data_IF_600476833717
#
_entry.id   IF_600476833717
#
_cell.length_a   1.000
_cell.length_b   1.000
_cell.length_c   1.000
_cell.angle_alpha   90.00
_cell.angle_beta   90.00
_cell.angle_gamma   90.00
#
_symmetry.space_group_name_H-M   'P 1'
#
loop_
_entity.id
_entity.type
_entity.pdbx_description
1 polymer ?
#
# COMPACT_ATOMS: atom_id res chain seq x y z
N UNK A 1 -43.08 12.98 31.94
CA UNK A 1 -42.02 13.06 31.14
C UNK A 1 -41.19 12.40 30.84
N UNK A 2 -41.46 11.18 29.99
CA UNK A 2 -40.91 9.89 29.75
C UNK A 2 -39.91 10.26 28.37
N UNK A 3 -38.00 9.90 29.08
CA UNK A 3 -37.56 9.69 28.09
C UNK A 3 -38.04 8.57 27.01
N UNK A 4 -38.12 8.84 25.80
CA UNK A 4 -37.79 7.69 24.89
C UNK A 4 -36.44 7.56 24.83
N UNK A 5 -35.50 6.59 25.22
CA UNK A 5 -34.65 6.61 24.32
C UNK A 5 -34.46 5.79 23.37
N UNK A 6 -34.46 6.23 22.08
CA UNK A 6 -34.14 5.24 20.67
C UNK A 6 -32.76 4.78 20.44
N UNK A 7 -32.80 3.46 21.45
CA UNK A 7 -31.68 2.67 20.81
C UNK A 7 -32.01 2.59 19.08
N UNK A 8 -31.34 3.51 18.56
CA UNK A 8 -30.92 3.15 17.20
C UNK A 8 -30.45 1.99 17.17
N UNK A 9 -30.59 0.60 16.63
CA UNK A 9 -30.32 -0.42 16.20
C UNK A 9 -29.18 -0.25 15.23
N UNK A 10 -27.90 -0.18 15.29
CA UNK A 10 -26.99 0.17 14.73
C UNK A 10 -26.81 -1.24 14.36
N UNK A 11 -27.00 -2.05 12.91
CA UNK A 11 -27.24 -3.14 12.38
C UNK A 11 -25.50 -3.45 12.56
N UNK A 12 -25.06 -4.56 13.34
CA UNK A 12 -24.02 -5.02 12.99
C UNK A 12 -23.31 -5.27 11.52
N UNK A 13 -22.22 -4.46 11.31
CA UNK A 13 -21.56 -4.57 9.99
C UNK A 13 -21.83 -6.03 9.34
N UNK A 14 -22.49 -5.58 7.81
CA UNK A 14 -22.31 -7.23 7.64
C UNK A 14 -20.88 -8.11 7.25
N UNK A 15 -20.89 -9.10 6.68
CA UNK A 15 -20.22 -9.90 6.26
C UNK A 15 -18.99 -10.13 5.35
N UNK A 16 -18.20 -9.82 4.59
CA UNK A 16 -18.45 -10.00 3.26
C UNK A 16 -17.37 -10.80 2.64
N UNK A 17 -17.02 -11.87 1.90
CA UNK A 17 -16.07 -12.12 0.89
C UNK A 17 -15.01 -11.51 0.16
N UNK A 18 -13.66 -11.38 0.70
CA UNK A 18 -12.06 -11.10 -0.63
C UNK A 18 -11.79 -12.58 -0.79
N UNK A 19 -11.70 -12.54 -1.83
CA UNK A 19 -10.71 -14.00 -2.99
C UNK A 19 -10.03 -13.02 -3.51
N UNK A 20 -9.18 -13.61 -3.94
CA UNK A 20 -7.93 -13.69 -5.15
C UNK A 20 -6.88 -14.75 -4.91
N UNK A 21 -5.78 -14.10 -5.98
CA UNK A 21 -4.91 -14.53 -6.33
C UNK A 21 -3.64 -14.11 -5.55
N UNK A 22 -2.44 -14.75 -4.82
CA UNK A 22 -1.74 -13.74 -4.68
C UNK A 22 -0.59 -14.77 -5.15
N UNK A 23 0.88 -14.05 -6.15
CA UNK A 23 1.70 -14.17 -6.79
C UNK A 23 2.27 -14.47 -5.63
N UNK A 24 3.71 -15.33 -6.03
CA UNK A 24 5.05 -15.30 -5.63
C UNK A 24 6.02 -14.62 -5.91
N UNK A 25 5.75 -13.20 -6.96
CA UNK A 25 6.44 -12.17 -6.71
C UNK A 25 5.75 -11.11 -7.83
N UNK A 26 6.32 -9.61 -7.68
CA UNK A 26 5.37 -8.45 -8.05
C UNK A 26 5.14 -9.13 -9.68
N UNK A 27 5.92 -9.78 -10.21
CA UNK A 27 6.45 -10.24 -11.73
C UNK A 27 6.20 -11.62 -12.64
N UNK A 28 5.86 -12.82 -11.07
CA UNK A 28 5.57 -13.77 -11.24
C UNK A 28 4.37 -14.06 -11.78
N UNK A 29 3.82 -15.36 -12.56
CA UNK A 29 2.92 -15.63 -13.05
C UNK A 29 2.25 -17.38 -12.37
N UNK A 30 3.33 -17.28 -11.60
CA UNK A 30 2.70 -18.34 -10.53
C UNK A 30 1.82 -17.83 -9.02
N UNK A 31 1.35 -18.65 -8.65
CA UNK A 31 0.72 -17.95 -7.59
C UNK A 31 1.66 -18.67 -6.58
N UNK A 32 1.61 -18.33 -5.37
CA UNK A 32 2.40 -18.52 -3.81
C UNK A 32 1.69 -19.33 -2.93
N UNK A 33 2.12 -20.42 -3.03
CA UNK A 33 0.83 -21.60 -2.03
C UNK A 33 1.81 -21.36 -0.66
N UNK A 34 0.71 -21.91 0.31
CA UNK A 34 0.91 -21.69 1.61
C UNK A 34 1.52 -20.40 2.59
N UNK A 35 0.75 -19.31 1.47
CA UNK A 35 0.72 -18.03 2.31
C UNK A 35 -0.31 -17.92 3.42
N UNK A 36 -0.30 -17.72 4.57
CA UNK A 36 -1.20 -17.24 5.45
C UNK A 36 -1.64 -15.51 5.46
N UNK A 37 -3.19 -15.29 4.84
CA UNK A 37 -3.87 -14.29 4.10
C UNK A 37 -4.76 -14.15 5.90
N UNK A 38 -3.84 -13.03 6.12
CA UNK A 38 -5.19 -12.21 7.17
C UNK A 38 -5.81 -10.77 6.62
N UNK A 39 -7.01 -10.94 6.91
CA UNK A 39 -7.90 -9.58 6.93
C UNK A 39 -7.83 -8.94 8.76
N UNK A 40 -7.77 -7.63 8.13
CA UNK A 40 -7.29 -7.06 9.64
C UNK A 40 -8.45 -5.96 9.43
N UNK A 41 -8.97 -5.58 10.23
CA UNK A 41 -10.69 -4.50 10.63
C UNK A 41 -9.69 -3.22 11.23
N UNK A 42 -10.58 -2.59 10.93
CA UNK A 42 -10.79 -1.41 11.39
C UNK A 42 -9.96 -0.82 12.84
N UNK A 43 -10.25 -1.70 13.07
CA UNK A 43 -9.55 -1.73 14.72
C UNK A 43 -8.24 -1.76 15.03
N UNK A 44 -8.04 -2.43 13.64
CA UNK A 44 -6.24 -3.03 13.68
C UNK A 44 -6.34 -4.46 14.09
N UNK A 45 -7.05 -5.01 14.48
CA UNK A 45 -7.73 -6.84 14.65
C UNK A 45 -7.56 -7.56 13.94
N UNK A 46 -6.59 -9.06 13.61
CA UNK A 46 -7.32 -9.58 12.94
C UNK A 46 -8.76 -10.57 12.95
N UNK A 47 -9.28 -10.27 12.15
CA UNK A 47 -10.54 -10.57 12.10
C UNK A 47 -11.12 -11.74 11.21
N UNK A 48 -10.15 -12.11 10.01
CA UNK A 48 -10.31 -13.69 9.44
C UNK A 48 -9.04 -13.75 9.24
N UNK A 49 -8.84 -15.17 8.68
CA UNK A 49 -7.49 -15.64 8.27
C UNK A 49 -7.51 -16.74 7.67
N UNK A 50 -6.67 -17.15 6.51
CA UNK A 50 -6.71 -18.59 5.42
C UNK A 50 -5.35 -18.67 5.01
N UNK A 51 -5.63 -19.95 4.41
CA UNK A 51 -3.95 -20.36 3.88
C UNK A 51 -4.25 -20.05 2.06
N UNK A 52 -3.12 -19.75 1.48
CA UNK A 52 -3.39 -20.04 0.07
C UNK A 52 -3.09 -21.85 -0.45
N UNK A 53 -4.26 -22.00 -1.49
CA UNK A 53 -3.68 -23.19 -2.14
C UNK A 53 -2.56 -23.11 -2.98
N UNK A 54 -2.63 -24.60 -3.87
CA UNK A 54 -1.37 -25.28 -4.88
C UNK A 54 -1.09 -23.59 -5.42
N UNK A 55 -2.43 -22.87 -5.89
CA UNK A 55 -2.43 -22.11 -7.28
C UNK A 55 -2.20 -20.39 -6.39
N UNK A 56 -2.02 -20.27 -5.12
CA UNK A 56 -2.21 -18.91 -4.18
C UNK A 56 -3.89 -18.14 -4.22
N UNK A 57 -4.35 -19.12 -4.51
CA UNK A 57 -5.81 -18.72 -4.28
C UNK A 57 -6.36 -18.81 -2.94
N UNK A 58 -6.83 -17.52 -2.44
CA UNK A 58 -7.30 -17.58 -1.11
C UNK A 58 -8.63 -17.31 -1.34
N UNK A 59 -9.42 -16.88 -0.04
CA UNK A 59 -10.95 -16.50 0.65
C UNK A 59 -10.87 -16.17 1.90
N UNK A 60 -11.20 -15.10 2.17
CA UNK A 60 -11.20 -14.74 3.80
C UNK A 60 -12.15 -13.98 3.96
N UNK A 61 -12.71 -13.63 5.20
CA UNK A 61 -13.93 -12.55 5.27
C UNK A 61 -13.50 -11.21 5.77
N UNK A 62 -14.28 -10.29 5.68
CA UNK A 62 -13.99 -8.90 6.07
C UNK A 62 -14.71 -8.34 6.60
N UNK A 63 -14.86 -7.02 7.11
CA UNK A 63 -16.40 -6.30 7.73
C UNK A 63 -16.81 -5.26 6.54
N UNK A 64 -17.79 -6.05 5.94
CA UNK A 64 -18.35 -4.86 4.93
C UNK A 64 -18.48 -3.13 5.08
N UNK A 65 -18.44 -2.19 4.28
CA UNK A 65 -18.41 -1.14 4.29
C UNK A 65 -17.57 -0.55 4.87
N UNK A 66 -16.00 -0.77 4.80
CA UNK A 66 -14.83 -0.37 5.83
C UNK A 66 -13.88 -0.53 4.85
N UNK A 67 -12.50 0.65 5.20
CA UNK A 67 -11.19 -0.22 4.73
C UNK A 67 -11.05 -1.98 5.32
N UNK A 68 -10.05 -2.46 4.37
CA UNK A 68 -9.73 -3.72 5.21
C UNK A 68 -7.91 -3.31 5.15
N UNK A 69 -7.76 -4.53 5.71
CA UNK A 69 -6.29 -4.67 5.45
C UNK A 69 -5.97 -6.20 5.13
N UNK A 70 -5.49 -6.39 4.05
CA UNK A 70 -4.70 -8.08 4.01
C UNK A 70 -2.83 -7.82 4.46
N UNK A 71 -2.95 -8.74 5.16
CA UNK A 71 -1.57 -8.86 5.69
C UNK A 71 -1.19 -10.52 4.76
N UNK A 72 -0.21 -10.47 3.98
CA UNK A 72 0.25 -11.54 3.83
C UNK A 72 1.56 -11.97 4.48
N UNK A 73 1.74 -13.20 5.20
CA UNK A 73 2.83 -13.84 5.67
C UNK A 73 3.34 -15.16 5.47
N UNK A 74 4.03 -15.90 5.80
CA UNK A 74 5.10 -17.32 5.88
C UNK A 74 6.08 -17.18 6.16
N UNK A 75 6.59 -18.51 6.06
CA UNK A 75 7.89 -18.77 5.82
C UNK A 75 8.96 -18.09 4.85
N UNK A 76 10.09 -17.55 5.57
CA UNK A 76 11.24 -17.13 4.23
C UNK A 76 10.24 -15.53 3.95
N UNK A 77 8.98 -15.00 4.03
CA UNK A 77 8.43 -13.96 3.64
C UNK A 77 8.41 -12.82 4.99
N UNK A 78 8.66 -11.69 4.00
CA UNK A 78 8.30 -10.47 5.00
C UNK A 78 6.80 -10.38 4.84
N UNK A 79 6.06 -9.97 6.38
CA UNK A 79 4.70 -9.61 5.83
C UNK A 79 4.40 -8.79 5.25
N UNK A 80 3.60 -8.58 4.29
CA UNK A 80 3.80 -7.97 2.83
C UNK A 80 1.80 -7.48 2.73
N UNK A 81 1.24 -5.72 2.93
CA UNK A 81 0.09 -5.23 3.18
C UNK A 81 -0.69 -4.58 2.10
N UNK A 82 -1.73 -5.01 2.07
CA UNK A 82 -2.60 -4.57 0.83
C UNK A 82 -3.65 -3.95 1.47
N UNK A 83 -4.44 -2.71 1.23
CA UNK A 83 -5.40 -2.25 2.14
C UNK A 83 -6.18 -1.50 0.74
N UNK A 84 -7.72 -2.02 0.91
CA UNK A 84 -9.00 -1.11 0.09
C UNK A 84 -9.94 -0.85 0.63
N UNK A 85 -11.04 -0.83 0.34
CA UNK A 85 -12.34 -0.32 0.47
C UNK A 85 -13.01 -1.53 -0.16
N UNK A 86 -13.58 -1.74 0.91
CA UNK A 86 -15.18 -2.99 0.66
C UNK A 86 -16.53 -2.13 0.55
N UNK A 87 -17.18 -2.54 -0.39
CA UNK A 87 -18.59 -2.03 -0.19
C UNK A 87 -19.81 -3.25 0.84
N UNK A 88 -20.12 -3.48 0.30
CA UNK A 88 -21.59 -4.49 0.81
C UNK A 88 -21.41 -5.90 0.24
N UNK A 89 -20.91 -5.80 -0.86
CA UNK A 89 -21.15 -7.33 -1.71
C UNK A 89 -19.53 -7.80 -1.95
N UNK A 90 -19.30 -9.18 -1.99
CA UNK A 90 -18.51 -10.20 -1.97
C UNK A 90 -17.09 -9.36 -3.14
N UNK A 91 -16.14 -9.32 -2.96
CA UNK A 91 -15.10 -8.89 -3.92
C UNK A 91 -13.81 -9.89 -3.97
N UNK A 92 -14.14 -10.43 -5.97
CA UNK A 92 -12.93 -10.79 -6.08
C UNK A 92 -11.84 -9.79 -6.62
N UNK A 93 -10.43 -10.06 -6.39
CA UNK A 93 -9.42 -9.34 -6.22
C UNK A 93 -8.88 -9.38 -8.05
N UNK A 94 -8.78 -8.26 -8.60
CA UNK A 94 -7.99 -8.50 -9.75
C UNK A 94 -6.99 -9.32 -9.68
N UNK A 95 -6.79 -10.52 -11.20
CA UNK A 95 -5.06 -11.35 -11.07
C UNK A 95 -4.21 -10.28 -11.11
N UNK A 96 -3.02 -10.53 -10.19
CA UNK A 96 -1.64 -9.98 -10.72
C UNK A 96 -1.81 -8.71 -9.65
N UNK A 97 -2.94 -8.29 -8.61
CA UNK A 97 -3.00 -7.67 -7.72
C UNK A 97 -1.98 -7.54 -6.36
N UNK A 98 -2.15 -8.97 -6.11
CA UNK A 98 -1.36 -9.14 -5.10
C UNK A 98 -0.15 -9.98 -5.37
N UNK A 99 0.51 -10.03 -4.12
CA UNK A 99 2.21 -10.41 -4.24
C UNK A 99 2.47 -10.69 -2.98
N UNK A 100 3.54 -11.75 -3.16
CA UNK A 100 4.57 -11.85 -1.50
C UNK A 100 5.81 -10.80 -1.95
N UNK A 101 6.57 -10.78 -0.50
CA UNK A 101 7.71 -10.42 -0.63
C UNK A 101 8.88 -10.92 0.01
N UNK A 102 9.89 -11.40 -0.79
CA UNK A 102 11.01 -12.23 -0.19
C UNK A 102 11.74 -11.54 1.01
N UNK A 103 12.08 -12.24 2.32
CA UNK A 103 13.22 -11.08 3.46
C UNK A 103 14.11 -10.93 1.97
N UNK A 104 14.95 -11.79 1.38
CA UNK A 104 15.80 -11.34 0.41
C UNK A 104 15.44 -10.49 -0.61
N UNK A 105 14.37 -10.27 -0.93
CA UNK A 105 14.24 -9.24 -1.61
C UNK A 105 13.47 -7.92 -1.24
N UNK A 106 13.37 -7.68 0.14
CA UNK A 106 13.02 -6.66 1.16
C UNK A 106 14.55 -6.41 1.29
N UNK A 107 15.74 -7.48 1.45
CA UNK A 107 16.91 -6.90 1.94
C UNK A 107 17.89 -5.90 0.39
N UNK A 108 17.47 -6.43 -0.83
CA UNK A 108 17.80 -6.16 -1.82
C UNK A 108 17.11 -4.34 -2.00
N UNK A 109 16.06 -4.69 -1.86
CA UNK A 109 15.22 -3.27 -1.79
C UNK A 109 16.03 -2.38 -0.92
N UNK A 110 16.28 -2.73 0.38
CA UNK A 110 17.25 -1.68 1.43
C UNK A 110 18.48 -1.60 0.27
N UNK A 111 19.18 -2.08 -0.39
CA UNK A 111 20.06 -1.80 -0.60
C UNK A 111 20.19 -1.15 -1.91
N UNK A 112 19.19 -1.23 -2.48
CA UNK A 112 19.15 -0.01 -3.16
C UNK A 112 18.99 1.34 -2.80
N UNK A 113 18.58 1.54 -2.08
CA UNK A 113 18.04 2.82 -1.47
C UNK A 113 19.34 3.24 -0.37
N UNK A 114 20.62 2.25 -0.49
CA UNK A 114 21.51 2.60 1.00
C UNK A 114 22.14 3.96 1.06
N UNK A 115 22.44 4.82 0.27
CA UNK A 115 22.63 6.25 -0.03
C UNK A 115 21.61 7.29 0.55
N UNK A 116 20.17 6.61 0.67
CA UNK A 116 19.30 7.63 1.40
C UNK A 116 19.63 7.64 2.78
N UNK A 117 20.08 8.85 3.18
CA UNK A 117 19.69 9.62 4.95
C UNK A 117 18.39 9.13 5.58
N UNK A 118 17.20 8.76 5.14
CA UNK A 118 16.28 8.30 6.09
C UNK A 118 15.94 6.86 5.43
N UNK A 119 16.78 5.46 4.93
CA UNK A 119 17.11 4.43 5.01
C UNK A 119 17.31 4.30 6.33
N UNK A 120 16.79 3.37 6.73
CA UNK A 120 17.12 2.24 8.18
C UNK A 120 16.78 1.01 7.79
N UNK A 121 17.66 0.36 8.97
CA UNK A 121 17.80 -0.97 8.56
C UNK A 121 16.51 -1.92 9.67
N UNK A 122 15.83 -0.81 10.01
CA UNK A 122 14.59 -1.59 11.34
C UNK A 122 13.90 -1.12 10.91
N UNK A 123 12.18 -1.41 11.05
CA UNK A 123 10.66 -0.89 10.79
C UNK A 123 10.41 -1.53 9.07
N UNK A 124 9.40 -0.95 9.03
CA UNK A 124 8.56 -1.30 7.98
C UNK A 124 8.67 -0.57 6.73
N UNK A 125 8.44 -1.02 5.62
CA UNK A 125 8.99 -0.16 3.98
C UNK A 125 7.28 -0.21 3.69
N UNK A 126 7.37 1.16 3.20
CA UNK A 126 6.18 1.59 2.33
C UNK A 126 6.91 1.64 0.86
N UNK A 127 6.40 0.72 -0.24
CA UNK A 127 7.04 1.07 -1.14
C UNK A 127 6.55 1.39 -2.37
N UNK A 128 7.14 2.14 -3.64
CA UNK A 128 5.80 1.92 -4.84
C UNK A 128 6.49 2.60 -6.04
N UNK A 129 6.02 3.38 -7.28
CA UNK A 129 5.90 3.89 -8.38
C UNK A 129 5.06 4.84 -8.36
N UNK A 130 5.62 6.45 -8.26
CA UNK A 130 4.30 7.18 -8.55
C UNK A 130 4.16 7.31 -10.25
N UNK A 131 3.01 7.32 -10.61
CA UNK A 131 2.88 6.99 -12.41
C UNK A 131 2.17 8.41 -12.31
N UNK A 132 2.61 9.05 -13.20
CA UNK A 132 1.52 10.53 -13.61
C UNK A 132 0.69 10.21 -15.24
N UNK A 133 -0.29 10.36 -14.78
CA UNK A 133 -1.78 9.87 -15.64
C UNK A 133 -1.83 11.19 -16.49
N UNK A 134 -0.67 12.16 -16.57
CA UNK A 134 -1.09 13.27 -17.55
C UNK A 134 0.03 13.13 -19.42
N UNK A 135 -0.64 12.65 -20.05
CA UNK A 135 -0.37 12.94 -21.40
C UNK A 135 -1.17 13.96 -21.95
N UNK A 136 -0.68 14.74 -22.61
CA UNK A 136 -0.50 15.89 -23.10
C UNK A 136 -1.56 15.68 -24.31
N UNK A 137 -2.82 15.70 -24.47
CA UNK A 137 -3.61 15.03 -25.79
C UNK A 137 -2.92 15.81 -26.77
N UNK A 138 -2.13 16.93 -26.82
CA UNK A 138 -1.98 17.64 -28.37
C UNK A 138 -0.60 17.06 -28.80
N UNK A 139 0.64 16.53 -27.88
CA UNK A 139 1.65 16.71 -28.77
C UNK A 139 2.38 14.67 -28.23
N UNK A 140 1.38 13.93 -27.37
CA UNK A 140 1.65 13.07 -27.20
C UNK A 140 2.32 12.65 -25.77
N UNK A 141 3.08 13.90 -25.80
CA UNK A 141 4.49 13.41 -24.51
C UNK A 141 3.32 13.29 -22.70
N UNK A 142 3.99 12.68 -22.08
CA UNK A 142 3.90 12.51 -21.06
C UNK A 142 4.52 14.05 -20.30
N UNK A 143 3.71 14.79 -19.44
CA UNK A 143 3.72 15.42 -18.79
C UNK A 143 4.11 14.94 -17.99
N UNK A 144 5.72 15.00 -17.06
CA UNK A 144 6.42 15.18 -16.55
C UNK A 144 6.18 15.88 -15.28
N UNK A 145 5.11 16.00 -14.09
CA UNK A 145 5.39 17.01 -13.16
C UNK A 145 6.79 17.55 -12.52
N UNK A 146 6.14 18.56 -12.85
CA UNK A 146 7.66 19.13 -12.64
C UNK A 146 8.37 18.74 -11.14
N UNK A 147 7.78 18.15 -9.72
CA UNK A 147 7.82 18.14 -8.96
C UNK A 147 6.41 17.15 -8.16
N UNK A 148 6.79 15.97 -7.79
CA UNK A 148 5.82 15.22 -7.02
C UNK A 148 6.89 14.74 -5.86
N UNK A 149 5.96 14.44 -4.52
CA UNK A 149 6.55 13.96 -3.36
C UNK A 149 5.39 12.53 -3.10
N UNK A 150 6.58 11.93 -2.64
CA UNK A 150 5.66 10.91 -1.56
C UNK A 150 5.79 11.19 0.29
N UNK A 151 5.38 10.98 1.07
CA UNK A 151 5.47 11.10 2.48
C UNK A 151 4.70 9.86 2.89
N UNK A 152 4.63 9.73 4.21
CA UNK A 152 4.24 9.14 4.91
C UNK A 152 3.92 9.58 6.42
N UNK A 153 2.54 9.60 7.43
CA UNK A 153 2.38 9.71 8.83
C UNK A 153 1.78 9.03 9.18
N UNK A 154 2.09 8.17 10.43
CA UNK A 154 1.43 7.44 11.33
C UNK A 154 0.37 8.03 12.26
N UNK A 155 -0.54 7.10 12.49
CA UNK A 155 -1.91 7.50 13.34
C UNK A 155 -1.55 8.32 14.84
N UNK A 156 0.03 8.13 15.26
CA UNK A 156 0.46 9.27 16.64
C UNK A 156 1.51 11.06 15.47
N UNK A 157 1.08 10.81 14.62
CA UNK A 157 1.73 12.03 13.61
C UNK A 157 3.02 11.72 13.18
N UNK A 158 3.80 10.86 13.74
CA UNK A 158 5.14 10.72 13.51
C UNK A 158 5.26 10.81 11.54
N UNK A 159 5.99 11.81 11.20
CA UNK A 159 6.03 11.85 9.48
C UNK A 159 7.48 10.94 9.18
N UNK A 160 7.31 10.74 8.36
CA UNK A 160 8.36 9.72 7.23
C UNK A 160 8.93 10.35 6.19
N UNK A 161 9.81 10.32 5.51
CA UNK A 161 10.26 10.80 4.60
C UNK A 161 10.81 10.23 3.44
N UNK A 162 10.12 9.62 1.97
CA UNK A 162 10.50 9.31 0.95
C UNK A 162 11.65 9.46 0.63
N UNK A 163 12.48 8.31 0.24
CA UNK A 163 13.77 8.23 -0.79
C UNK A 163 12.83 7.98 -2.01
N UNK A 164 13.85 8.24 -3.30
CA UNK A 164 13.84 8.19 -4.73
C UNK A 164 14.84 7.54 -5.06
N UNK A 165 15.01 7.19 -6.34
CA UNK A 165 15.65 6.25 -7.51
C UNK A 165 15.58 7.87 -8.64
N UNK A 166 16.64 7.89 -8.94
CA UNK A 166 17.18 8.39 -10.36
C UNK A 166 17.26 7.69 -11.56
N UNK A 167 17.27 7.97 -13.01
CA UNK A 167 17.15 8.02 -14.64
C UNK A 167 18.19 6.45 -14.40
N UNK A 168 19.15 6.82 -13.37
CA UNK A 168 20.25 5.62 -13.28
C UNK A 168 19.73 4.46 -12.75
N UNK A 169 19.06 4.46 -11.55
CA UNK A 169 18.35 3.79 -10.15
C UNK A 169 19.79 3.99 -9.26
N UNK A 170 20.13 5.13 -9.32
CA UNK A 170 20.71 5.59 -8.14
C UNK A 170 19.93 6.17 -6.97
N UNK A 171 20.53 5.85 -5.54
CA UNK A 171 19.23 6.68 -4.60
C UNK A 171 19.86 8.56 -4.28
N UNK A 172 18.79 9.05 -4.22
CA UNK A 172 18.73 10.41 -3.91
C UNK A 172 18.56 10.31 -2.88
N UNK A 173 18.54 12.10 -2.03
CA UNK A 173 18.97 12.65 -0.76
C UNK A 173 17.20 12.19 -0.61
N UNK A 174 17.00 12.45 1.20
CA UNK A 174 15.44 12.33 1.44
C UNK A 174 14.87 13.54 1.10
N UNK A 175 13.58 13.43 1.05
CA UNK A 175 12.94 14.75 0.32
C UNK A 175 13.16 15.04 -0.94
N UNK A 176 13.92 14.92 -1.70
CA UNK A 176 14.88 14.91 -3.45
C UNK A 176 13.41 15.20 -3.59
N UNK A 177 13.43 15.50 -4.83
CA UNK A 177 12.07 15.32 -6.31
C UNK A 177 12.18 13.87 -6.74
N UNK A 178 11.06 13.73 -7.15
CA UNK A 178 10.87 12.17 -7.53
C UNK A 178 11.73 12.09 -8.63
N UNK A 179 11.96 11.31 -8.60
CA UNK A 179 13.37 10.88 -10.13
C UNK A 179 12.28 10.37 -11.75
N UNK A 180 13.25 10.26 -12.57
CA UNK A 180 12.49 9.79 -13.52
C UNK A 180 12.04 8.73 -13.50
N UNK A 181 12.01 7.43 -12.68
CA UNK A 181 11.60 6.36 -12.63
C UNK A 181 10.38 6.62 -11.58
N UNK A 182 9.81 7.85 -11.22
CA UNK A 182 8.26 7.35 -10.38
C UNK A 182 9.18 6.57 -9.09
N UNK A 183 10.25 5.42 -8.99
CA UNK A 183 10.07 4.50 -7.54
C UNK A 183 10.53 5.87 -6.42
N UNK A 184 10.07 5.05 -5.11
CA UNK A 184 10.31 5.88 -3.79
C UNK A 184 9.80 4.01 -2.98
N UNK A 185 10.97 4.80 -1.73
CA UNK A 185 10.88 4.02 -0.72
C UNK A 185 10.36 5.04 0.43
N UNK A 186 9.88 4.88 1.59
CA UNK A 186 9.54 5.08 2.74
C UNK A 186 10.17 3.89 3.84
N UNK A 187 11.44 4.26 5.04
CA UNK A 187 11.69 3.18 5.59
C UNK A 187 11.42 3.95 7.35
N UNK A 188 11.56 2.90 7.83
CA UNK A 188 11.23 2.96 9.50
C UNK A 188 10.05 3.06 10.27
N UNK A 189 8.89 2.66 9.01
CA UNK A 189 7.75 2.72 9.73
C UNK A 189 7.31 1.64 10.27
N UNK A 190 6.87 2.61 11.76
CA UNK A 190 6.40 1.98 12.84
C UNK A 190 4.99 1.07 12.26
N UNK A 191 4.90 -0.21 13.42
CA UNK A 191 3.76 -0.64 12.60
C UNK A 191 2.42 0.31 13.65
N UNK A 192 1.60 -0.38 12.64
CA UNK A 192 0.15 0.22 12.82
C UNK A 192 -0.15 0.80 11.50
N UNK A 193 -1.37 1.87 11.70
CA UNK A 193 -2.38 2.99 10.62
C UNK A 193 -1.48 3.91 9.87
N UNK A 194 -1.23 3.64 9.12
CA UNK A 194 -0.65 4.39 8.42
C UNK A 194 -1.09 4.94 7.16
N UNK A 195 -1.06 7.23 6.94
CA UNK A 195 -1.37 7.83 5.96
C UNK A 195 -0.45 7.55 4.98
N UNK A 196 -0.31 7.32 3.79
CA UNK A 196 0.41 7.80 2.61
C UNK A 196 0.04 8.65 1.48
N UNK A 197 0.63 9.89 1.93
CA UNK A 197 0.31 11.30 1.20
C UNK A 197 1.26 11.39 -0.20
N UNK A 198 0.30 11.18 -1.48
CA UNK A 198 1.23 11.61 -3.16
C UNK A 198 0.89 13.01 -3.40
N UNK A 199 1.83 14.03 -3.36
CA UNK A 199 1.30 15.21 -3.76
C UNK A 199 2.05 15.69 -5.09
N UNK A 200 1.70 16.26 -5.98
CA UNK A 200 2.28 16.99 -7.36
C UNK A 200 1.93 18.44 -7.73
N UNK A 201 2.89 19.52 -7.54
CA UNK A 201 2.39 20.59 -8.74
C UNK A 201 2.22 20.45 -10.05
N UNK A 202 1.36 20.85 -10.24
CA UNK A 202 0.62 21.49 -11.43
C UNK A 202 0.26 22.90 -12.01
N UNK A 203 1.60 23.73 -12.40
CA UNK A 203 0.94 24.82 -13.44
C UNK A 203 0.75 26.09 -11.78
N UNK A 204 1.21 25.53 -10.74
CA UNK A 204 0.76 26.29 -9.59
C UNK A 204 -0.28 25.70 -8.62
N UNK A 205 -0.70 24.86 -8.91
CA UNK A 205 -1.45 24.52 -7.60
C UNK A 205 -0.65 22.58 -7.46
N UNK A 206 -0.91 22.77 -6.15
CA UNK A 206 -0.51 21.44 -5.48
C UNK A 206 -2.16 20.51 -5.20
N UNK A 207 -1.75 19.55 -6.31
CA UNK A 207 -3.11 18.46 -5.92
C UNK A 207 -2.46 17.19 -5.39
N UNK A 208 -3.09 16.53 -4.10
CA UNK A 208 -3.12 15.80 -3.27
C UNK A 208 -3.35 14.29 -3.22
N UNK A 209 -3.10 13.24 -3.25
CA UNK A 209 -3.98 12.34 -3.21
C UNK A 209 -2.89 11.78 -1.67
N UNK A 210 -4.07 10.44 -0.99
CA UNK A 210 -3.44 10.08 0.24
C UNK A 210 -4.27 8.44 0.08
N UNK A 211 -3.50 7.49 0.22
CA UNK A 211 -3.43 5.80 0.48
C UNK A 211 -3.70 5.99 1.66
N UNK A 212 -3.75 4.83 2.31
CA UNK A 212 -3.98 3.95 3.97
C UNK A 212 -3.42 2.68 3.71
N UNK A 213 -2.65 2.49 4.65
CA UNK A 213 -1.74 1.50 4.96
C UNK A 213 -1.50 0.58 6.49
N UNK A 214 -2.31 -0.40 6.61
CA UNK A 214 -1.46 -1.31 7.84
C UNK A 214 -0.19 -1.42 7.85
N UNK A 215 0.68 -1.07 8.77
CA UNK A 215 2.13 -1.41 8.48
C UNK A 215 2.11 -2.62 9.94
N UNK A 216 2.54 -4.32 9.69
CA UNK A 216 2.80 -5.01 10.37
C UNK A 216 4.46 -4.70 11.03
N UNK A 217 4.55 -5.20 11.82
CA UNK A 217 6.35 -5.52 12.28
C UNK A 217 7.17 -5.59 11.65
N UNK A 218 8.19 -5.15 11.17
CA UNK A 218 8.70 -5.28 9.97
C UNK A 218 8.24 -5.80 8.29
N UNK A 219 7.19 -4.96 8.22
CA UNK A 219 6.11 -5.10 7.05
C UNK A 219 6.80 -4.53 5.80
N UNK A 220 5.86 -4.95 4.55
CA UNK A 220 6.00 -3.85 3.63
C UNK A 220 4.65 -3.84 2.86
N UNK A 221 4.64 -2.58 2.59
CA UNK A 221 2.90 -1.72 2.18
C UNK A 221 3.69 -1.56 0.84
N UNK A 222 3.29 -2.27 -0.39
CA UNK A 222 3.44 -1.72 -1.73
C UNK A 222 2.56 -1.16 -2.41
N UNK A 223 2.84 0.03 -3.24
CA UNK A 223 1.73 1.18 -3.74
C UNK A 223 2.05 0.89 -5.28
N UNK A 224 1.78 0.02 -5.76
CA UNK A 224 1.88 0.06 -7.52
C UNK A 224 0.81 -0.29 -8.23
N UNK A 225 0.49 0.56 -9.23
CA UNK A 225 1.06 2.25 -9.08
C UNK A 225 0.22 3.25 -8.17
N UNK A 226 0.88 3.56 -7.89
CA UNK A 226 0.08 5.10 -6.90
C UNK A 226 -0.18 6.11 -7.71
N UNK A 227 -1.62 5.90 -8.54
CA UNK A 227 -2.41 6.86 -9.05
C UNK A 227 -2.33 8.15 -8.39
N UNK A 228 -2.39 9.37 -8.51
CA UNK A 228 -2.42 10.72 -8.32
C UNK A 228 -3.93 10.54 -9.26
N UNK A 229 -5.11 10.36 -9.01
CA UNK A 229 -6.60 10.67 -9.57
C UNK A 229 -7.04 12.58 -9.64
N UNK A 230 -6.65 13.23 -10.41
CA UNK A 230 -7.55 14.30 -10.94
C UNK A 230 -8.67 13.92 -10.60
N UNK A 231 -9.45 14.93 -9.64
CA UNK A 231 -10.93 15.05 -10.01
C UNK A 231 -11.33 16.00 -11.06
N UNK A 232 -12.24 15.18 -11.51
CA UNK A 232 -12.80 15.84 -13.17
C UNK A 232 -13.44 17.17 -12.62
#
# INVERSE_FOLDING_TARGET
MTWLMLLACLAEPGEVLISGQILASQYATSGAADVTVSSIDSELAPYSEAATDDNGIFEVAAVANRVYHLVLSGEGLAPTTFSGIIGSDDVELPESSLFVRSTAEVGALRAEFADCDSMTEDGGIIEGVIQFPITNSDSGENLIAEVAYAGAYSAEGVQYTACYLDSNGESLEAGAEVGATGRFAIFGVQPGAVTVEFSQDLGGQTLTNYGYVYMPEDGVGPFFPAFIDFPE
#
